data_IF_365505957543
#
_entry.id   IF_365505957543
#
_cell.length_a   1.000
_cell.length_b   1.000
_cell.length_c   1.000
_cell.angle_alpha   90.00
_cell.angle_beta   90.00
_cell.angle_gamma   90.00
#
_symmetry.space_group_name_H-M   'P 1'
#
loop_
_entity.id
_entity.type
_entity.pdbx_description
1 polymer ?
#
# COMPACT_ATOMS: atom_id res chain seq x y z
N UNK A 1 -3.28 4.00 -2.18
CA UNK A 1 -2.25 3.45 -1.53
C UNK A 1 -2.17 2.25 -2.10
N UNK A 2 -1.27 1.27 -1.68
CA UNK A 2 -0.94 -0.56 -1.97
C UNK A 2 -0.72 -1.00 -0.90
N UNK A 3 -1.39 -2.37 -0.50
CA UNK A 3 -0.84 -3.39 0.37
C UNK A 3 -0.18 -4.50 -0.54
N UNK A 4 1.00 -5.01 -0.02
CA UNK A 4 1.64 -5.93 -0.24
C UNK A 4 1.69 -6.74 0.82
N UNK A 5 1.29 -8.32 1.06
CA UNK A 5 1.69 -9.28 1.83
C UNK A 5 2.28 -10.44 1.58
N UNK A 6 3.35 -10.98 1.73
CA UNK A 6 4.52 -12.07 1.67
C UNK A 6 4.84 -12.52 2.72
N UNK A 7 5.60 -13.73 2.25
CA UNK A 7 5.86 -14.81 3.27
C UNK A 7 7.44 -14.49 3.70
N UNK A 8 8.42 -13.94 2.89
CA UNK A 8 9.99 -13.45 2.85
C UNK A 8 10.26 -12.77 2.89
N UNK A 9 9.56 -11.52 1.01
CA UNK A 9 9.64 -10.03 1.02
C UNK A 9 8.82 -9.59 0.34
N UNK A 10 8.58 -8.40 -0.04
CA UNK A 10 7.48 -8.07 -1.03
C UNK A 10 8.48 -7.00 -1.84
N UNK A 11 9.46 -6.73 -1.94
CA UNK A 11 9.91 -5.85 -2.77
C UNK A 11 10.19 -5.46 -4.30
N UNK A 12 10.10 -7.34 -4.53
CA UNK A 12 9.86 -7.47 -5.94
C UNK A 12 8.55 -6.77 -6.58
N UNK A 13 7.78 -7.19 -5.72
CA UNK A 13 6.12 -6.77 -6.05
C UNK A 13 5.85 -5.42 -5.89
N UNK A 14 6.19 -4.91 -5.14
CA UNK A 14 6.52 -3.31 -4.81
C UNK A 14 6.86 -2.50 -5.75
N UNK A 15 8.23 -3.32 -6.11
CA UNK A 15 8.87 -2.35 -7.73
C UNK A 15 8.03 -2.63 -8.47
N UNK A 16 7.49 -3.57 -9.10
CA UNK A 16 6.80 -4.17 -10.31
C UNK A 16 5.44 -2.77 -10.37
N UNK A 17 4.83 -3.16 -9.13
CA UNK A 17 3.23 -1.97 -9.12
C UNK A 17 4.23 -1.18 -9.18
N UNK A 18 5.12 -0.04 -8.40
CA UNK A 18 5.33 1.32 -8.96
C UNK A 18 5.80 1.68 -10.95
N UNK A 19 6.33 0.76 -10.91
CA UNK A 19 6.59 0.48 -12.76
C UNK A 19 5.64 0.97 -13.25
N UNK A 20 4.60 0.03 -12.82
CA UNK A 20 3.33 0.30 -13.73
C UNK A 20 1.90 1.09 -13.39
N UNK A 21 2.11 1.67 -11.81
CA UNK A 21 1.78 2.74 -12.10
C UNK A 21 2.13 4.39 -12.10
N UNK A 22 3.47 4.00 -12.38
CA UNK A 22 4.03 5.49 -13.08
C UNK A 22 3.80 5.40 -14.52
N UNK A 23 3.79 4.51 -15.21
CA UNK A 23 3.33 4.55 -16.71
C UNK A 23 2.03 5.08 -17.14
N UNK A 24 1.05 4.16 -15.57
CA UNK A 24 -0.18 5.05 -16.16
C UNK A 24 -0.49 6.49 -15.22
N UNK A 25 0.45 6.86 -14.95
CA UNK A 25 0.68 8.42 -14.33
C UNK A 25 -0.11 8.34 -13.09
N UNK A 26 -0.52 7.86 -12.68
CA UNK A 26 -1.05 7.65 -11.07
C UNK A 26 -0.75 8.31 -10.07
N UNK A 27 -1.34 9.22 -9.04
CA UNK A 27 -0.55 9.85 -8.23
C UNK A 27 -1.11 9.04 -6.70
N UNK A 28 0.45 8.57 -5.94
CA UNK A 28 -0.09 7.71 -4.78
C UNK A 28 -0.34 9.02 -4.27
N UNK A 29 -1.21 8.24 -3.10
CA UNK A 29 -1.94 9.14 -2.02
C UNK A 29 -1.57 8.79 -0.43
N UNK A 30 -0.80 7.19 -0.55
CA UNK A 30 -0.11 6.84 0.71
C UNK A 30 1.34 6.42 -0.42
N UNK A 31 2.47 6.03 0.93
CA UNK A 31 3.29 5.17 0.80
C UNK A 31 2.79 3.87 1.11
N UNK A 32 3.41 2.57 0.02
CA UNK A 32 2.93 1.53 0.26
C UNK A 32 3.16 0.80 1.32
N UNK A 33 2.24 -0.52 1.56
CA UNK A 33 2.22 -1.01 3.38
C UNK A 33 2.53 -1.95 2.52
N UNK A 34 3.80 -2.63 2.92
CA UNK A 34 4.43 -3.90 2.85
C UNK A 34 4.20 -4.68 4.24
N UNK A 35 3.83 -5.60 4.47
CA UNK A 35 3.96 -6.69 5.03
C UNK A 35 4.17 -7.99 4.99
N UNK A 36 5.27 -8.32 5.98
CA UNK A 36 5.78 -9.90 5.51
C UNK A 36 5.69 -10.95 6.98
N UNK A 37 5.08 -12.06 6.92
CA UNK A 37 4.79 -13.38 7.69
C UNK A 37 5.84 -12.57 9.26
N UNK A 38 4.76 -13.18 10.48
CA UNK A 38 2.93 -13.08 10.16
C UNK A 38 2.38 -11.91 10.61
N UNK A 39 1.11 -11.91 10.01
CA UNK A 39 -0.11 -10.82 10.31
C UNK A 39 -0.58 -10.77 11.79
N UNK A 40 -0.32 -9.88 12.44
CA UNK A 40 -0.77 -9.26 13.27
C UNK A 40 -1.76 -8.11 13.42
N UNK A 41 -2.03 -7.61 14.58
CA UNK A 41 -2.37 -5.80 14.87
C UNK A 41 -1.93 -5.43 14.19
N UNK A 42 -0.28 -5.13 14.32
CA UNK A 42 -0.16 -3.71 13.51
C UNK A 42 -0.45 -3.87 11.87
N UNK A 43 -0.26 -5.00 11.38
CA UNK A 43 -0.93 -5.28 10.22
C UNK A 43 -2.05 -4.55 9.65
N UNK A 44 -2.81 -5.05 10.67
CA UNK A 44 -4.25 -4.38 10.67
C UNK A 44 -4.97 -3.41 10.85
N UNK A 45 -4.10 -2.60 11.96
CA UNK A 45 -4.42 -1.16 12.11
C UNK A 45 -3.45 -0.36 11.24
N UNK A 46 -2.49 -0.40 10.79
CA UNK A 46 -1.78 -0.18 9.42
C UNK A 46 -2.40 -0.20 8.39
N UNK A 47 -2.92 -1.11 7.90
CA UNK A 47 -3.89 -1.45 6.70
C UNK A 47 -5.16 -0.47 7.00
N UNK A 48 -5.69 -0.22 8.02
CA UNK A 48 -6.58 1.08 8.30
C UNK A 48 -6.38 2.31 8.05
N UNK A 49 -5.22 2.54 8.74
CA UNK A 49 -4.67 3.81 8.38
C UNK A 49 -4.26 4.44 6.84
N UNK A 50 -3.84 3.13 6.11
CA UNK A 50 -3.59 3.61 4.62
C UNK A 50 -5.56 3.29 3.99
N UNK A 51 -6.58 2.89 4.53
CA UNK A 51 -8.03 2.69 4.22
C UNK A 51 -8.33 4.37 4.65
N UNK A 52 -7.94 4.75 5.65
CA UNK A 52 -8.95 6.14 6.22
C UNK A 52 -7.84 7.44 5.69
N UNK A 53 -6.87 6.61 4.96
CA UNK A 53 -5.73 8.44 4.42
C UNK A 53 -6.37 7.99 2.55
N UNK A 54 -6.55 7.30 2.12
CA UNK A 54 -7.47 7.17 1.23
C UNK A 54 -9.10 7.30 0.97
N UNK A 55 -9.69 7.02 2.05
CA UNK A 55 -10.89 7.59 1.97
C UNK A 55 -10.82 9.51 2.16
N UNK A 56 -9.90 10.11 2.69
CA UNK A 56 -9.62 11.01 3.24
C UNK A 56 -9.30 11.73 1.89
N UNK A 57 -8.32 11.41 1.21
CA UNK A 57 -8.04 12.13 0.36
C UNK A 57 -9.28 12.15 -1.13
N UNK A 58 -10.12 11.13 -1.06
CA UNK A 58 -10.83 11.28 -1.75
C UNK A 58 -12.33 11.95 -1.45
N UNK A 59 -12.12 12.23 -0.27
CA UNK A 59 -12.79 13.01 0.36
C UNK A 59 -12.76 14.61 -0.05
N UNK A 60 -11.71 15.37 -0.13
CA UNK A 60 -11.26 16.11 -0.40
C UNK A 60 -11.63 16.87 -1.87
N UNK A 61 -11.71 16.33 -2.90
CA UNK A 61 -12.24 16.43 -4.42
C UNK A 61 -13.90 16.32 -4.26
#
# INVERSE_FOLDING_TARGET
>A
GVYVHGNNDVDGAIRDIERIVAGLKWKAVAAPLRVVSPLNRESTDAAWELGATLAATLAQD
#
